data_IF_097181793604
#
_entry.id   IF_097181793604
#
_cell.length_a   1.000
_cell.length_b   1.000
_cell.length_c   1.000
_cell.angle_alpha   90.00
_cell.angle_beta   90.00
_cell.angle_gamma   90.00
#
_symmetry.space_group_name_H-M   'P 1'
#
loop_
_entity.id
_entity.type
_entity.pdbx_description
1 polymer ?
#
# COMPACT_ATOMS: atom_id res chain seq x y z
N UNK A 1 15.67 -22.87 14.57
CA UNK A 1 14.03 -22.60 14.82
C UNK A 1 14.45 -21.19 14.67
N UNK A 2 14.88 -20.78 14.65
CA UNK A 2 15.37 -18.83 14.99
C UNK A 2 14.27 -17.90 13.61
N UNK A 3 14.10 -18.93 12.45
CA UNK A 3 13.56 -18.06 11.56
C UNK A 3 12.26 -17.19 11.14
N UNK A 4 11.25 -18.16 11.86
CA UNK A 4 9.62 -17.85 12.59
C UNK A 4 9.40 -16.87 13.25
N UNK A 5 10.71 -15.92 13.87
CA UNK A 5 10.69 -14.93 15.06
C UNK A 5 10.93 -13.94 14.14
N UNK A 6 11.63 -14.10 13.00
CA UNK A 6 12.27 -12.90 12.22
C UNK A 6 11.34 -12.45 10.82
N UNK A 7 10.87 -13.36 10.86
CA UNK A 7 9.66 -13.32 9.51
C UNK A 7 8.74 -12.33 10.12
N UNK A 8 8.30 -11.07 9.40
CA UNK A 8 7.18 -10.04 9.64
C UNK A 8 7.73 -9.72 11.08
N UNK A 9 8.79 -9.77 11.76
CA UNK A 9 9.48 -8.67 13.27
C UNK A 9 9.09 -7.25 12.91
N UNK A 10 9.42 -6.84 11.33
CA UNK A 10 9.39 -4.89 11.67
C UNK A 10 7.76 -4.89 11.81
N UNK A 11 7.54 -3.75 12.06
CA UNK A 11 6.45 -2.86 12.36
C UNK A 11 5.80 -2.49 11.32
N UNK A 12 5.12 -2.62 10.71
CA UNK A 12 4.10 -2.10 9.46
C UNK A 12 3.03 -1.21 9.14
N UNK A 13 3.21 -0.97 10.14
CA UNK A 13 1.20 0.46 10.46
C UNK A 13 1.36 1.33 9.48
N UNK A 14 2.89 1.71 9.53
CA UNK A 14 2.78 3.11 8.87
C UNK A 14 3.85 3.32 8.17
N UNK A 15 4.26 4.35 7.02
CA UNK A 15 5.38 4.71 6.45
C UNK A 15 4.75 4.14 4.74
N UNK A 16 5.71 4.60 4.17
CA UNK A 16 5.66 3.93 2.58
C UNK A 16 4.58 2.21 2.11
N UNK A 17 5.53 1.56 2.95
CA UNK A 17 5.32 0.24 2.76
C UNK A 17 3.80 -0.11 3.48
N UNK A 18 3.25 0.31 4.77
CA UNK A 18 2.19 -0.25 5.24
C UNK A 18 0.83 0.38 4.56
N UNK A 19 0.88 1.00 2.92
CA UNK A 19 -0.08 0.92 2.19
C UNK A 19 -0.13 0.28 1.20
N UNK A 20 -0.72 -0.45 0.64
CA UNK A 20 -0.99 -0.61 -1.08
C UNK A 20 -2.49 -0.50 -1.95
N UNK A 21 -2.34 -0.10 -2.96
CA UNK A 21 -3.15 0.05 -3.94
C UNK A 21 -4.27 -1.09 -4.09
N UNK A 22 -5.59 -0.52 -4.01
CA UNK A 22 -6.17 -1.41 -3.62
C UNK A 22 -6.51 -2.11 -5.11
N UNK A 23 -6.49 -1.65 -5.85
CA UNK A 23 -6.81 -2.71 -7.13
C UNK A 23 -5.47 -3.71 -7.71
N UNK A 24 -4.34 -2.69 -7.32
CA UNK A 24 -2.88 -3.32 -8.23
C UNK A 24 -1.81 -4.08 -7.06
N UNK A 25 -2.07 -3.48 -5.79
CA UNK A 25 -1.49 -3.98 -4.84
C UNK A 25 -0.03 -3.17 -4.83
N UNK A 26 0.26 -1.97 -5.72
CA UNK A 26 1.61 -1.33 -5.80
C UNK A 26 1.20 -0.75 -5.03
N UNK A 27 2.74 -0.09 -3.80
CA UNK A 27 3.16 0.47 -2.48
C UNK A 27 4.03 1.53 -3.15
N UNK A 28 3.95 2.26 -4.42
CA UNK A 28 4.68 3.72 -5.12
C UNK A 28 3.44 4.07 -5.98
N UNK A 29 3.51 4.99 -5.35
CA UNK A 29 2.43 6.15 -6.36
C UNK A 29 1.49 6.25 -5.73
N UNK A 30 0.98 5.82 -4.57
CA UNK A 30 0.11 5.95 -3.86
C UNK A 30 -0.69 7.54 -3.49
N UNK A 31 -1.99 7.39 -3.94
CA UNK A 31 -2.87 8.40 -3.83
C UNK A 31 -3.49 8.17 -2.39
N UNK A 32 -3.17 8.53 -1.10
CA UNK A 32 -3.89 8.51 0.43
C UNK A 32 -5.42 9.90 0.69
N UNK A 33 -5.04 10.54 -0.30
CA UNK A 33 -5.80 11.83 -0.01
C UNK A 33 -7.34 11.40 0.05
N UNK A 34 -8.57 12.04 1.07
CA UNK A 34 -9.45 11.61 1.30
C UNK A 34 -9.79 9.98 1.24
N UNK A 35 -8.44 9.01 1.39
CA UNK A 35 -8.93 7.78 1.76
C UNK A 35 -8.84 6.42 0.48
N UNK A 36 -8.63 7.14 -0.92
CA UNK A 36 -9.07 6.44 -1.88
C UNK A 36 -7.92 4.92 -1.35
N UNK A 37 -6.56 5.66 -1.50
CA UNK A 37 -5.40 4.10 -1.41
C UNK A 37 -5.51 3.63 -2.72
N UNK A 38 -5.26 4.70 -3.72
CA UNK A 38 -5.26 4.20 -4.97
C UNK A 38 -3.27 4.25 -5.55
N UNK A 39 -2.99 3.63 -6.37
CA UNK A 39 -2.07 4.38 -7.36
C UNK A 39 -2.49 5.00 -8.27
N UNK A 40 -1.74 5.87 -8.60
CA UNK A 40 -1.73 7.10 -9.92
C UNK A 40 -2.23 6.72 -10.91
N UNK A 41 -1.72 5.50 -11.42
CA UNK A 41 -2.13 4.75 -12.63
C UNK A 41 -3.53 4.26 -12.88
N UNK A 42 -3.83 4.00 -11.40
CA UNK A 42 -4.97 3.24 -11.14
C UNK A 42 -6.11 4.32 -11.09
N UNK A 43 -5.73 4.93 -10.47
CA UNK A 43 -6.96 6.18 -10.52
C UNK A 43 -7.06 7.20 -11.53
N UNK A 44 -6.71 7.49 -12.39
CA UNK A 44 -6.70 7.65 -13.78
C UNK A 44 -7.18 6.55 -14.66
N UNK A 45 -7.50 5.59 -14.27
CA UNK A 45 -8.35 4.37 -15.22
C UNK A 45 -10.00 4.03 -14.49
N UNK A 46 -9.75 4.49 -13.36
CA UNK A 46 -11.27 4.02 -12.53
C UNK A 46 -11.95 5.05 -12.51
N UNK A 47 -11.52 6.62 -12.77
CA UNK A 47 -12.46 7.80 -13.15
C UNK A 47 -13.27 7.96 -11.33
N UNK A 48 -12.64 7.64 -10.24
CA UNK A 48 -13.11 7.92 -9.19
C UNK A 48 -13.03 9.66 -9.06
N UNK A 49 -13.66 10.06 -9.25
CA UNK A 49 -14.03 11.91 -8.96
C UNK A 49 -13.51 12.72 -9.77
#
# INVERSE_FOLDING_TARGET
MGHQQLYWSHWRKFGQGSCSCRICSNLHGLIQKYGLNMCRQCFSLDGSV
#
